data_IF_262056765458
#
_entry.id   IF_262056765458
#
_cell.length_a   1.000
_cell.length_b   1.000
_cell.length_c   1.000
_cell.angle_alpha   90.00
_cell.angle_beta   90.00
_cell.angle_gamma   90.00
#
_symmetry.space_group_name_H-M   'P 1'
#
loop_
_entity.id
_entity.type
_entity.pdbx_description
1 polymer ?
#
# COMPACT_ATOMS: atom_id res chain seq x y z
N UNK A 1 74.11 48.00 24.53
CA UNK A 1 73.26 48.76 25.53
C UNK A 1 72.53 49.54 24.15
N UNK A 2 71.06 49.53 23.99
CA UNK A 2 69.83 48.61 24.57
C UNK A 2 68.92 48.38 23.06
N UNK A 3 68.55 47.44 22.42
CA UNK A 3 67.27 46.54 22.99
C UNK A 3 66.07 47.49 22.84
N UNK A 4 65.39 46.61 21.17
CA UNK A 4 64.16 46.02 21.24
C UNK A 4 62.89 47.47 21.20
N UNK A 5 62.31 47.05 20.08
CA UNK A 5 60.64 46.74 20.30
C UNK A 5 60.16 47.12 18.77
N UNK A 6 59.44 46.12 18.22
CA UNK A 6 59.07 45.45 17.31
C UNK A 6 57.46 46.00 17.09
N UNK A 7 56.67 46.82 16.75
CA UNK A 7 55.34 46.60 17.02
C UNK A 7 54.84 46.63 15.68
N UNK A 8 53.62 45.30 15.67
CA UNK A 8 52.86 45.24 14.31
C UNK A 8 51.37 45.64 14.32
N UNK A 9 51.50 46.20 13.11
CA UNK A 9 49.94 46.49 12.78
C UNK A 9 49.31 45.26 12.53
N UNK A 10 48.17 45.00 13.12
CA UNK A 10 47.10 44.32 12.43
C UNK A 10 45.61 44.34 12.01
N UNK A 11 45.34 44.46 10.88
CA UNK A 11 43.77 44.84 10.00
C UNK A 11 42.69 44.46 11.23
N UNK A 12 41.67 45.03 11.30
CA UNK A 12 39.82 44.74 12.10
C UNK A 12 39.72 44.72 10.66
N UNK A 13 39.61 43.46 10.95
CA UNK A 13 38.50 42.19 9.45
C UNK A 13 37.03 42.35 10.50
N UNK A 14 35.99 42.88 9.73
CA UNK A 14 34.73 42.49 9.54
C UNK A 14 34.01 41.10 9.44
N UNK A 15 33.72 40.78 10.82
CA UNK A 15 32.78 39.45 11.15
C UNK A 15 32.02 39.43 10.52
N UNK A 16 31.89 39.73 9.00
CA UNK A 16 29.90 39.32 8.32
C UNK A 16 29.93 37.70 9.00
N UNK A 17 28.51 37.54 9.76
CA UNK A 17 28.13 36.65 9.96
C UNK A 17 27.28 35.97 8.83
N UNK A 18 27.56 34.88 8.62
CA UNK A 18 27.06 33.90 7.57
C UNK A 18 25.93 33.23 8.41
N UNK A 19 24.90 34.05 7.68
CA UNK A 19 23.28 33.14 7.77
C UNK A 19 23.67 32.03 7.41
N UNK A 20 23.75 30.92 7.80
CA UNK A 20 23.64 29.47 7.49
C UNK A 20 22.30 29.41 7.11
N UNK A 21 22.09 29.33 5.70
CA UNK A 21 20.89 28.98 5.34
C UNK A 21 19.94 27.81 6.02
N UNK A 22 19.18 27.41 6.09
CA UNK A 22 18.96 25.82 6.50
C UNK A 22 19.14 24.96 5.46
N UNK A 23 20.01 24.05 4.88
CA UNK A 23 19.73 23.21 4.17
C UNK A 23 18.67 22.69 3.99
N UNK A 24 17.79 22.66 3.17
CA UNK A 24 16.63 22.34 3.10
C UNK A 24 16.87 20.72 3.00
N UNK A 25 16.27 20.38 3.95
CA UNK A 25 15.96 18.72 4.44
C UNK A 25 15.26 18.13 3.38
N UNK A 26 15.45 17.81 2.27
CA UNK A 26 15.09 16.45 1.13
C UNK A 26 15.98 15.26 1.39
N UNK A 27 14.61 13.91 1.45
CA UNK A 27 15.14 13.16 1.48
C UNK A 27 15.47 12.41 0.64
N UNK A 28 16.87 12.22 0.43
CA UNK A 28 17.45 11.88 -0.79
C UNK A 28 16.95 10.91 -1.18
N UNK A 29 16.13 10.03 -2.68
CA UNK A 29 15.61 9.05 -2.43
C UNK A 29 16.66 7.59 -2.88
N UNK A 30 18.13 8.18 -3.86
CA UNK A 30 18.78 6.95 -4.13
C UNK A 30 19.82 6.59 -2.78
N UNK A 31 19.45 5.00 -3.03
CA UNK A 31 19.97 4.03 -2.08
C UNK A 31 19.87 4.29 -0.59
N UNK A 32 18.78 3.48 -0.19
CA UNK A 32 19.01 2.49 1.06
C UNK A 32 18.55 0.88 0.69
N UNK A 33 20.11 0.41 0.58
CA UNK A 33 20.08 -0.79 0.86
C UNK A 33 20.96 -0.99 2.05
N UNK A 34 20.38 -1.67 2.88
CA UNK A 34 21.19 -2.08 4.38
C UNK A 34 20.88 -3.60 4.58
N UNK A 35 22.40 -4.32 4.44
CA UNK A 35 22.37 -5.53 5.04
C UNK A 35 22.60 -5.38 6.85
N UNK A 36 22.29 -6.25 7.53
CA UNK A 36 22.85 -6.79 8.91
C UNK A 36 21.94 -6.45 10.38
N UNK A 37 22.21 -6.95 11.14
CA UNK A 37 21.32 -8.10 11.77
C UNK A 37 20.74 -7.33 12.86
N UNK A 38 19.56 -8.28 13.64
CA UNK A 38 18.64 -8.18 14.72
C UNK A 38 20.00 -8.70 16.22
N UNK A 39 19.69 -8.21 17.17
CA UNK A 39 19.52 -8.67 18.27
C UNK A 39 18.67 -7.96 19.37
N UNK A 40 17.30 -8.56 20.04
CA UNK A 40 16.91 -9.15 20.89
C UNK A 40 16.62 -7.74 21.91
N UNK A 41 15.29 -7.83 22.73
CA UNK A 41 14.62 -7.45 24.04
C UNK A 41 14.30 -6.20 24.55
N UNK A 42 13.41 -5.83 24.83
CA UNK A 42 12.61 -5.54 26.37
C UNK A 42 10.94 -6.07 26.46
N UNK A 43 10.51 -6.69 27.32
CA UNK A 43 9.00 -6.46 27.76
C UNK A 43 8.42 -5.74 28.26
N UNK A 44 7.51 -4.79 28.05
CA UNK A 44 6.93 -3.79 29.04
C UNK A 44 5.49 -4.39 29.78
N UNK A 45 5.37 -4.30 30.89
CA UNK A 45 4.06 -4.72 31.31
C UNK A 45 3.34 -3.40 31.65
N UNK A 46 2.27 -3.13 30.97
CA UNK A 46 1.48 -2.01 31.73
C UNK A 46 0.08 -2.77 31.42
N UNK A 47 -0.79 -2.57 33.14
CA UNK A 47 -1.85 -2.59 33.03
C UNK A 47 -2.65 -1.24 33.12
N UNK A 48 -3.82 -0.97 32.51
CA UNK A 48 -4.68 0.23 32.71
C UNK A 48 -6.10 -0.32 32.65
N UNK A 49 -7.06 -0.39 33.79
CA UNK A 49 -8.25 -0.42 33.78
C UNK A 49 -9.06 0.38 32.94
N UNK A 50 -10.32 0.17 32.63
CA UNK A 50 -10.96 0.64 31.85
C UNK A 50 -12.72 -0.01 32.53
N UNK A 51 -13.39 0.94 33.36
CA UNK A 51 -14.85 1.10 33.76
C UNK A 51 -15.81 0.86 32.60
N UNK A 52 -16.47 -0.32 33.07
CA UNK A 52 -18.16 -0.33 32.61
C UNK A 52 -19.13 0.01 33.07
N UNK A 53 -19.71 1.17 32.56
CA UNK A 53 -20.67 0.83 32.71
C UNK A 53 -21.33 2.05 31.06
N UNK A 54 -22.91 1.39 30.54
CA UNK A 54 -23.97 2.26 30.14
C UNK A 54 -24.64 1.17 29.32
N UNK A 55 -25.58 0.40 30.08
CA UNK A 55 -26.56 -0.50 29.28
C UNK A 55 -27.81 -0.33 28.80
N UNK A 56 -28.37 -0.98 28.02
CA UNK A 56 -29.54 -0.63 27.42
C UNK A 56 -30.09 0.10 26.66
N UNK A 57 -30.78 0.39 25.27
CA UNK A 57 -32.19 -0.55 24.76
C UNK A 57 -31.98 -0.43 22.93
N UNK A 58 -32.30 -1.35 22.55
CA UNK A 58 -33.67 -1.56 21.61
C UNK A 58 -33.66 -2.64 20.86
N UNK A 59 -34.57 -3.78 21.63
CA UNK A 59 -34.92 -4.50 20.51
C UNK A 59 -35.27 -5.46 19.39
N UNK A 60 -34.62 -6.61 20.13
CA UNK A 60 -35.05 -8.11 19.12
C UNK A 60 -34.99 -8.07 17.90
N UNK A 61 -33.74 -9.18 16.90
CA UNK A 61 -34.09 -9.78 16.04
C UNK A 61 -33.21 -10.93 16.23
N UNK A 62 -33.71 -12.15 16.59
CA UNK A 62 -33.28 -13.42 15.77
C UNK A 62 -31.97 -13.98 16.27
N UNK A 63 -32.29 -15.10 17.15
CA UNK A 63 -31.51 -15.90 17.64
C UNK A 63 -30.57 -16.61 16.66
N UNK A 64 -29.50 -16.60 16.19
CA UNK A 64 -28.33 -17.24 15.78
C UNK A 64 -26.62 -16.72 15.90
N UNK A 65 -26.06 -15.50 16.42
CA UNK A 65 -25.05 -15.44 16.24
C UNK A 65 -23.84 -15.27 17.35
N UNK A 66 -24.22 -16.52 18.41
CA UNK A 66 -23.55 -16.41 19.34
C UNK A 66 -22.37 -17.82 19.40
N UNK A 67 -21.96 -18.43 17.72
CA UNK A 67 -20.89 -19.40 18.10
C UNK A 67 -19.90 -18.81 17.24
N UNK A 68 -19.94 -18.10 17.03
CA UNK A 68 -19.04 -17.57 15.93
C UNK A 68 -17.54 -16.81 16.80
N UNK A 69 -17.57 -16.31 17.83
CA UNK A 69 -16.78 -15.75 18.54
C UNK A 69 -15.56 -16.77 19.41
N UNK A 70 -15.61 -18.19 19.49
CA UNK A 70 -15.20 -18.88 19.91
C UNK A 70 -13.90 -19.23 19.45
N UNK A 71 -13.79 -19.78 18.19
CA UNK A 71 -13.24 -20.66 17.36
C UNK A 71 -11.38 -20.23 16.93
N UNK A 72 -10.99 -21.32 17.65
CA UNK A 72 -9.39 -20.34 17.78
C UNK A 72 -8.89 -21.16 15.70
N UNK A 73 -7.87 -20.04 16.02
CA UNK A 73 -6.65 -20.23 14.33
C UNK A 73 -6.47 -21.50 14.47
N UNK A 74 -6.16 -22.24 14.99
CA UNK A 74 -5.58 -24.05 14.81
C UNK A 74 -7.27 -24.79 14.80
N UNK A 75 -8.30 -24.53 15.03
CA UNK A 75 -9.96 -25.22 14.66
C UNK A 75 -10.03 -24.74 13.01
N UNK A 76 -10.07 -23.21 12.89
CA UNK A 76 -10.23 -22.69 11.72
C UNK A 76 -9.78 -23.42 10.49
N UNK A 77 -8.15 -24.13 10.92
CA UNK A 77 -7.54 -25.04 10.18
C UNK A 77 -7.73 -26.12 9.76
N UNK A 78 -8.33 -26.52 10.98
CA UNK A 78 -9.02 -28.48 11.24
C UNK A 78 -9.93 -27.89 10.01
N UNK A 79 -11.01 -27.38 10.04
CA UNK A 79 -11.81 -27.08 9.79
C UNK A 79 -11.51 -26.90 8.21
N UNK A 80 -10.77 -25.88 7.55
CA UNK A 80 -10.46 -25.55 6.11
C UNK A 80 -10.08 -27.18 5.83
N UNK A 81 -9.05 -27.91 6.31
CA UNK A 81 -8.38 -29.02 6.01
C UNK A 81 -9.62 -30.30 5.94
N UNK A 82 -10.70 -30.17 6.64
CA UNK A 82 -11.59 -31.16 6.48
C UNK A 82 -12.39 -30.58 5.49
N UNK A 83 -12.92 -29.89 5.16
CA UNK A 83 -13.72 -29.45 4.06
C UNK A 83 -12.96 -29.17 2.75
N UNK A 84 -11.46 -28.90 2.70
CA UNK A 84 -10.70 -29.52 1.87
C UNK A 84 -10.55 -30.79 1.29
N UNK A 85 -10.51 -31.85 1.98
CA UNK A 85 -10.91 -33.33 1.99
C UNK A 85 -12.16 -33.65 1.82
N UNK A 86 -12.80 -33.34 1.66
CA UNK A 86 -14.37 -33.68 1.20
C UNK A 86 -14.37 -32.78 -0.45
N UNK A 87 -14.07 -31.54 -0.55
CA UNK A 87 -13.86 -31.21 -1.67
C UNK A 87 -12.75 -32.30 -2.90
N UNK A 88 -12.11 -33.04 -2.40
CA UNK A 88 -10.95 -33.75 -3.15
C UNK A 88 -11.95 -35.08 -3.25
N UNK A 89 -12.92 -35.76 -2.55
CA UNK A 89 -13.25 -36.70 -2.89
C UNK A 89 -14.65 -36.23 -3.36
N UNK A 90 -15.48 -35.00 -3.50
CA UNK A 90 -16.61 -34.90 -3.75
C UNK A 90 -16.15 -34.80 -5.97
N UNK A 91 -14.95 -34.00 -6.09
CA UNK A 91 -14.77 -34.00 -7.03
C UNK A 91 -13.81 -35.16 -7.83
N UNK A 92 -13.92 -36.26 -7.15
CA UNK A 92 -13.02 -37.61 -7.83
C UNK A 92 -14.72 -38.38 -8.12
N UNK A 93 -15.37 -38.06 -6.89
CA UNK A 93 -16.93 -38.33 -7.38
C UNK A 93 -17.46 -38.09 -8.84
N UNK A 94 -16.95 -37.00 -8.70
CA UNK A 94 -18.00 -35.87 -10.00
C UNK A 94 -19.21 -35.22 -9.57
N UNK A 95 -19.42 -34.96 -8.38
CA UNK A 95 -20.42 -34.67 -7.65
C UNK A 95 -20.63 -33.22 -7.65
N UNK A 96 -20.88 -32.46 -8.47
CA UNK A 96 -21.10 -30.97 -8.97
C UNK A 96 -21.35 -30.42 -7.82
N UNK A 97 -22.60 -30.48 -7.46
CA UNK A 97 -24.04 -29.90 -6.59
C UNK A 97 -23.25 -30.05 -5.45
N UNK A 98 -22.42 -31.16 -4.79
CA UNK A 98 -22.07 -31.21 -3.34
C UNK A 98 -20.47 -30.31 -3.16
N UNK A 99 -19.52 -30.51 -4.97
CA UNK A 99 -18.76 -29.61 -4.70
C UNK A 99 -18.81 -28.35 -4.34
N UNK A 100 -19.98 -28.00 -5.20
CA UNK A 100 -19.94 -26.52 -5.30
C UNK A 100 -20.61 -26.08 -3.65
N UNK A 101 -21.38 -26.48 -2.90
CA UNK A 101 -21.47 -26.22 -1.76
C UNK A 101 -20.80 -26.36 -0.51
N UNK A 102 -19.58 -27.30 -0.96
CA UNK A 102 -18.53 -27.39 -0.15
C UNK A 102 -17.82 -25.95 -0.68
N UNK A 103 -17.31 -25.72 -1.52
CA UNK A 103 -16.52 -24.29 -2.16
C UNK A 103 -16.80 -23.28 -1.45
N UNK A 104 -18.38 -23.44 -1.23
CA UNK A 104 -18.86 -22.18 -0.74
C UNK A 104 -18.10 -22.29 0.75
N UNK A 105 -18.33 -23.58 1.34
CA UNK A 105 -17.91 -23.49 3.25
C UNK A 105 -16.08 -23.16 3.30
N UNK A 106 -15.59 -23.63 2.23
CA UNK A 106 -14.19 -23.71 2.10
C UNK A 106 -13.84 -22.02 2.27
N UNK A 107 -14.63 -21.49 1.16
CA UNK A 107 -14.19 -19.98 0.77
C UNK A 107 -14.62 -19.06 2.17
N UNK A 108 -15.79 -19.56 2.93
CA UNK A 108 -15.99 -19.21 4.20
C UNK A 108 -14.78 -19.26 5.42
N UNK A 109 -14.55 -20.49 5.80
CA UNK A 109 -13.41 -20.73 6.35
C UNK A 109 -12.39 -20.24 6.39
N UNK A 110 -11.68 -20.22 5.04
CA UNK A 110 -10.52 -19.25 4.61
C UNK A 110 -10.71 -17.70 4.81
N UNK A 111 -12.08 -17.25 4.35
CA UNK A 111 -12.12 -15.91 4.88
C UNK A 111 -11.75 -15.59 6.24
N UNK A 112 -12.40 -16.46 6.96
CA UNK A 112 -12.24 -16.10 8.71
C UNK A 112 -10.79 -16.44 8.79
N UNK A 113 -10.02 -17.41 8.50
CA UNK A 113 -8.54 -17.50 8.57
C UNK A 113 -8.17 -16.12 8.32
N UNK A 114 -8.24 -15.61 7.20
CA UNK A 114 -7.84 -14.62 7.01
C UNK A 114 -7.44 -13.44 7.64
N UNK A 115 -8.84 -12.85 8.50
CA UNK A 115 -9.40 -11.96 9.09
C UNK A 115 -8.87 -12.69 10.22
N UNK A 116 -8.65 -13.19 11.26
CA UNK A 116 -8.04 -13.33 12.32
C UNK A 116 -6.83 -13.26 12.15
N UNK A 117 -6.09 -13.69 11.27
CA UNK A 117 -4.23 -13.52 10.73
C UNK A 117 -4.20 -11.97 11.13
N UNK A 118 -4.84 -10.93 10.58
CA UNK A 118 -4.50 -9.72 10.36
C UNK A 118 -4.48 -8.87 11.80
N UNK A 119 -4.61 -9.74 12.67
CA UNK A 119 -4.42 -9.25 14.45
C UNK A 119 -3.23 -9.70 14.91
N UNK A 120 -2.11 -10.37 14.44
CA UNK A 120 -1.26 -10.68 14.71
C UNK A 120 -0.09 -10.69 13.49
N UNK A 121 1.09 -9.83 13.87
CA UNK A 121 2.32 -9.90 12.64
C UNK A 121 2.53 -11.36 12.54
N UNK A 122 1.91 -12.16 11.55
CA UNK A 122 2.08 -13.77 11.14
C UNK A 122 1.49 -13.52 9.55
N UNK A 123 3.08 -13.80 9.27
CA UNK A 123 2.50 -14.34 8.03
C UNK A 123 1.58 -15.83 7.64
N UNK A 124 1.13 -15.65 6.80
CA UNK A 124 0.28 -17.03 6.88
C UNK A 124 1.15 -18.38 6.02
N UNK A 125 1.27 -19.24 7.14
CA UNK A 125 1.90 -20.52 6.50
C UNK A 125 1.58 -20.57 5.45
N UNK A 126 2.97 -20.56 4.55
CA UNK A 126 3.24 -21.41 2.87
C UNK A 126 2.43 -22.25 2.94
N UNK A 127 2.48 -23.33 3.41
CA UNK A 127 1.69 -24.62 3.11
C UNK A 127 0.32 -23.96 3.59
N UNK A 128 -0.36 -23.31 4.08
CA UNK A 128 -1.83 -23.27 4.06
C UNK A 128 -2.33 -22.28 2.84
N UNK A 129 -1.33 -21.39 2.35
CA UNK A 129 -1.87 -20.54 0.78
C UNK A 129 -1.87 -22.02 -0.87
N UNK A 130 -0.65 -22.68 -0.50
CA UNK A 130 -0.16 -23.68 -1.12
C UNK A 130 -1.84 -24.66 -1.00
N UNK A 131 -1.89 -24.71 -0.33
CA UNK A 131 -3.13 -25.93 -0.18
C UNK A 131 -4.62 -25.48 -0.34
N UNK A 132 -5.12 -23.88 -0.21
CA UNK A 132 -5.89 -23.30 -0.72
C UNK A 132 -6.22 -23.16 -1.93
N UNK A 133 -5.16 -23.09 -2.90
CA UNK A 133 -4.49 -22.94 -4.20
C UNK A 133 -5.18 -24.12 -4.90
N UNK A 134 -4.49 -25.21 -4.35
CA UNK A 134 -4.51 -26.77 -4.45
C UNK A 134 -6.10 -26.82 -4.75
N UNK A 135 -7.01 -26.64 -3.54
CA UNK A 135 -8.15 -27.34 -3.37
C UNK A 135 -8.85 -26.39 -4.65
N UNK A 136 -8.65 -24.64 -4.63
CA UNK A 136 -9.39 -24.53 -5.64
C UNK A 136 -9.31 -24.59 -6.91
N UNK A 137 -7.94 -25.01 -7.16
CA UNK A 137 -7.63 -25.76 -8.57
C UNK A 137 -8.42 -27.03 -8.81
N UNK A 138 -8.20 -27.82 -8.37
CA UNK A 138 -9.28 -29.18 -8.16
C UNK A 138 -10.49 -29.01 -8.32
N UNK A 139 -10.92 -28.25 -7.85
CA UNK A 139 -12.80 -27.74 -7.87
C UNK A 139 -12.93 -26.80 -9.12
N UNK A 140 -12.06 -26.80 -10.12
CA UNK A 140 -11.93 -25.82 -10.96
C UNK A 140 -12.44 -24.55 -10.95
N UNK A 141 -12.39 -24.08 -9.40
CA UNK A 141 -12.81 -22.98 -9.15
C UNK A 141 -11.64 -21.39 -9.32
N UNK A 142 -10.37 -21.97 -9.46
CA UNK A 142 -9.20 -21.56 -9.84
C UNK A 142 -8.75 -21.80 -11.43
N UNK A 143 -8.02 -21.46 -12.19
CA UNK A 143 -7.12 -21.73 -13.43
C UNK A 143 -5.62 -22.63 -13.52
N UNK A 144 -5.16 -21.93 -12.36
CA UNK A 144 -3.68 -21.92 -11.90
C UNK A 144 -3.43 -22.81 -10.59
N UNK A 145 -2.71 -23.82 -10.81
CA UNK A 145 -2.33 -24.01 -9.45
C UNK A 145 -1.66 -23.49 -8.60
N UNK A 146 -0.59 -23.06 -8.46
CA UNK A 146 0.23 -22.21 -7.81
C UNK A 146 -0.55 -21.08 -7.23
N UNK A 147 -0.29 -20.83 -6.01
CA UNK A 147 -0.86 -19.47 -5.30
C UNK A 147 0.02 -18.53 -5.51
N UNK A 148 1.22 -18.39 -6.16
CA UNK A 148 2.08 -17.16 -6.62
C UNK A 148 1.42 -17.10 -8.07
N UNK A 149 0.82 -17.74 -9.09
CA UNK A 149 0.64 -17.33 -10.35
C UNK A 149 -0.74 -17.09 -10.40
N UNK A 150 -1.34 -16.89 -11.42
CA UNK A 150 -2.07 -16.04 -12.84
C UNK A 150 -2.34 -16.48 -13.76
N UNK A 151 -3.96 -16.85 -13.92
CA UNK A 151 -3.90 -17.49 -15.78
C UNK A 151 -4.54 -15.89 -16.60
N UNK A 152 -3.56 -15.67 -17.52
CA UNK A 152 -3.12 -15.19 -18.20
C UNK A 152 -3.29 -14.91 -19.79
N UNK A 153 -3.34 -15.55 -20.56
CA UNK A 153 -3.33 -15.05 -22.00
C UNK A 153 -2.94 -16.62 -22.62
N UNK A 154 -3.80 -17.48 -22.12
CA UNK A 154 -3.81 -19.02 -22.15
C UNK A 154 -2.59 -19.63 -21.28
N UNK A 155 -2.18 -19.05 -20.25
CA UNK A 155 -0.61 -19.30 -19.34
C UNK A 155 -0.92 -19.00 -17.89
N UNK A 156 -0.32 -19.56 -17.04
CA UNK A 156 -0.32 -19.47 -15.40
C UNK A 156 1.44 -19.02 -15.57
N UNK A 157 1.22 -17.49 -15.23
CA UNK A 157 1.96 -16.23 -14.87
C UNK A 157 2.53 -15.93 -13.69
N UNK A 158 3.93 -15.86 -13.10
CA UNK A 158 3.37 -15.15 -12.04
C UNK A 158 3.19 -13.53 -11.65
N UNK A 159 2.25 -13.56 -10.77
CA UNK A 159 1.54 -12.30 -9.83
C UNK A 159 3.28 -11.43 -9.39
N UNK A 160 2.85 -10.12 -10.41
CA UNK A 160 3.72 -9.22 -10.51
C UNK A 160 4.76 -9.01 -11.79
N UNK A 161 4.49 -9.87 -12.80
CA UNK A 161 5.31 -10.15 -13.92
C UNK A 161 4.85 -8.79 -14.54
N UNK A 162 5.93 -8.15 -15.15
CA UNK A 162 5.73 -6.71 -15.81
C UNK A 162 5.92 -6.95 -17.54
N UNK A 163 6.48 -8.33 -17.72
CA UNK A 163 7.01 -8.28 -19.77
C UNK A 163 5.43 -9.28 -20.17
N UNK A 164 4.75 -9.45 -19.51
CA UNK A 164 3.48 -9.43 -20.02
C UNK A 164 2.42 -8.21 -19.90
N UNK A 165 2.96 -7.67 -19.65
CA UNK A 165 1.56 -5.91 -19.16
C UNK A 165 2.49 -4.56 -20.04
N UNK A 166 1.67 -3.96 -20.12
CA UNK A 166 2.18 -2.62 -20.76
C UNK A 166 2.97 -2.07 -19.81
N UNK A 167 3.46 -0.85 -20.21
CA UNK A 167 4.59 0.02 -19.37
C UNK A 167 4.36 0.60 -18.27
N UNK A 168 4.78 0.19 -17.35
CA UNK A 168 4.57 1.03 -15.72
C UNK A 168 3.42 0.08 -15.49
N UNK A 169 3.06 -1.15 -15.59
CA UNK A 169 2.06 -1.74 -15.18
C UNK A 169 2.76 -3.37 -14.98
N UNK A 170 1.90 -4.21 -13.56
CA UNK A 170 2.36 -5.69 -13.77
C UNK A 170 1.29 -6.61 -13.60
N UNK A 171 1.33 -7.73 -13.44
CA UNK A 171 -0.07 -8.41 -13.57
C UNK A 171 -0.24 -9.13 -12.18
N UNK A 172 -1.52 -8.73 -12.22
CA UNK A 172 -2.13 -8.98 -10.58
C UNK A 172 -3.38 -10.09 -11.16
N UNK A 173 -3.65 -10.83 -9.60
CA UNK A 173 -4.43 -11.73 -9.54
C UNK A 173 -5.60 -11.05 -9.55
N UNK A 174 -6.78 -11.73 -10.52
CA UNK A 174 -7.99 -11.42 -10.43
C UNK A 174 -9.21 -12.40 -9.94
N UNK A 175 -10.36 -12.12 -9.91
CA UNK A 175 -11.41 -13.28 -10.44
C UNK A 175 -10.98 -14.67 -10.62
N UNK A 176 -11.07 -15.76 -9.92
CA UNK A 176 -11.06 -17.08 -10.74
C UNK A 176 -9.63 -17.05 -11.31
N UNK A 177 -8.71 -16.22 -10.13
CA UNK A 177 -7.28 -16.33 -10.64
C UNK A 177 -7.27 -15.66 -12.57
N UNK A 178 -8.01 -15.00 -12.74
CA UNK A 178 -7.91 -14.86 -14.14
C UNK A 178 -6.84 -13.45 -13.77
N UNK A 179 -5.86 -13.38 -14.59
CA UNK A 179 -4.63 -12.49 -13.86
C UNK A 179 -5.35 -10.98 -15.01
N UNK A 180 -4.75 -9.76 -14.46
CA UNK A 180 -5.15 -8.48 -15.15
C UNK A 180 -4.14 -7.96 -14.96
N UNK A 181 -3.54 -6.90 -16.06
CA UNK A 181 -2.80 -5.78 -15.83
C UNK A 181 -3.06 -4.86 -15.06
N UNK A 182 -2.38 -4.22 -13.74
CA UNK A 182 -2.82 -2.62 -13.21
C UNK A 182 -1.44 -2.27 -13.33
N UNK A 183 -1.53 -0.79 -12.84
CA UNK A 183 -0.52 -0.02 -12.42
C UNK A 183 0.96 -0.25 -11.28
N UNK A 184 1.86 -0.25 -11.58
CA UNK A 184 3.20 -0.64 -10.75
C UNK A 184 2.84 0.62 -9.12
N UNK A 185 3.02 -0.10 -8.52
CA UNK A 185 3.06 0.30 -6.61
C UNK A 185 4.45 0.70 -6.43
N UNK A 186 5.01 1.71 -6.94
CA UNK A 186 6.14 2.70 -6.76
C UNK A 186 5.75 3.34 -5.83
N UNK A 187 6.82 3.10 -4.63
CA UNK A 187 7.15 3.99 -3.83
C UNK A 187 7.46 5.52 -4.37
N UNK A 188 6.81 6.32 -3.24
CA UNK A 188 7.02 8.17 -3.75
C UNK A 188 6.26 8.31 -4.95
N UNK A 189 5.82 7.53 -5.31
CA UNK A 189 5.38 7.85 -7.40
C UNK A 189 4.19 7.43 -7.22
N UNK A 190 2.68 8.35 -7.57
CA UNK A 190 1.48 8.47 -7.60
C UNK A 190 1.38 7.74 -9.36
N UNK A 191 0.90 6.44 -9.72
CA UNK A 191 0.88 6.17 -11.11
C UNK A 191 -0.55 5.88 -11.67
N UNK A 192 -1.08 6.46 -12.56
CA UNK A 192 -2.29 6.43 -13.25
C UNK A 192 -2.97 5.91 -14.20
N UNK A 193 -3.63 4.87 -14.85
CA UNK A 193 -4.35 4.67 -15.97
C UNK A 193 -4.10 5.60 -16.74
N UNK A 194 -4.52 5.61 -17.86
CA UNK A 194 -4.86 6.36 -19.62
C UNK A 194 -5.37 5.58 -20.26
N UNK A 195 -6.81 5.89 -20.05
CA UNK A 195 -7.39 4.61 -21.62
C UNK A 195 -6.97 5.00 -22.81
N UNK A 196 -6.44 6.34 -22.87
CA UNK A 196 -6.23 6.83 -24.18
C UNK A 196 -4.71 5.65 -24.84
N UNK A 197 -3.72 5.52 -23.91
CA UNK A 197 -2.55 4.92 -24.06
C UNK A 197 -2.52 3.38 -24.13
N UNK A 198 -3.78 2.97 -23.05
CA UNK A 198 -3.61 1.37 -21.88
C UNK A 198 -2.80 1.59 -21.41
N UNK A 199 -1.91 2.35 -20.89
CA UNK A 199 -0.97 2.12 -19.33
C UNK A 199 -0.63 3.10 -18.53
N UNK A 200 0.29 2.84 -17.61
CA UNK A 200 -0.20 3.69 -16.42
C UNK A 200 1.39 5.14 -16.95
N UNK A 201 0.68 6.16 -16.10
CA UNK A 201 1.60 7.39 -16.47
C UNK A 201 1.89 7.39 -14.86
N UNK A 202 3.20 8.70 -14.57
CA UNK A 202 3.20 8.97 -13.58
C UNK A 202 2.95 10.33 -13.50
N UNK A 203 2.31 10.98 -12.31
CA UNK A 203 1.69 12.04 -11.87
C UNK A 203 2.47 13.41 -12.16
N UNK A 204 1.64 14.37 -12.35
CA UNK A 204 2.64 15.72 -13.00
C UNK A 204 3.80 15.78 -13.87
N UNK A 205 3.63 14.34 -14.56
CA UNK A 205 4.94 14.07 -15.42
C UNK A 205 3.61 14.46 -16.91
N UNK A 206 4.41 14.66 -18.40
CA UNK A 206 3.98 14.38 -19.40
C UNK A 206 2.77 13.83 -19.50
N UNK A 207 2.74 12.23 -19.09
CA UNK A 207 2.11 11.13 -19.74
C UNK A 207 1.56 11.15 -21.08
N UNK A 208 0.30 10.61 -21.17
CA UNK A 208 -0.56 10.92 -22.16
C UNK A 208 -0.51 12.33 -23.13
N UNK A 209 -0.01 13.67 -22.00
CA UNK A 209 -0.45 14.64 -22.28
C UNK A 209 -0.31 15.52 -23.59
N UNK A 210 -0.54 16.69 -23.99
CA UNK A 210 0.42 17.32 -24.67
C UNK A 210 1.50 17.96 -24.51
N UNK A 211 2.26 18.86 -25.41
CA UNK A 211 2.90 19.57 -24.95
C UNK A 211 2.45 20.92 -23.92
N UNK A 212 3.35 21.19 -22.94
CA UNK A 212 2.67 21.91 -21.83
C UNK A 212 1.87 21.64 -21.01
N UNK A 213 1.47 20.45 -21.20
CA UNK A 213 0.43 19.68 -20.40
C UNK A 213 1.06 18.81 -19.85
N UNK A 214 0.71 18.42 -18.23
CA UNK A 214 0.78 17.08 -17.15
C UNK A 214 -0.04 16.24 -17.12
N UNK A 215 0.07 15.27 -16.61
CA UNK A 215 -1.07 14.44 -16.20
C UNK A 215 -1.39 14.36 -14.61
N UNK A 216 -2.84 14.50 -14.75
CA UNK A 216 -3.07 15.02 -12.71
C UNK A 216 -4.38 13.81 -12.60
N UNK A 217 -4.40 13.44 -11.19
CA UNK A 217 -5.64 12.71 -11.20
C UNK A 217 -6.74 13.70 -10.60
N UNK A 218 -8.06 13.79 -11.01
CA UNK A 218 -8.67 14.72 -10.12
C UNK A 218 -10.51 14.43 -10.34
N UNK A 219 -10.68 13.14 -9.40
CA UNK A 219 -11.68 12.19 -9.50
C UNK A 219 -11.59 11.41 -10.86
N UNK A 220 -10.95 11.70 -11.95
CA UNK A 220 -10.74 11.11 -13.21
C UNK A 220 -9.33 11.12 -13.34
N UNK A 221 -8.20 10.62 -14.03
CA UNK A 221 -7.07 11.05 -14.77
C UNK A 221 -7.19 11.77 -16.15
N UNK A 222 -6.52 13.05 -16.17
CA UNK A 222 -7.07 14.28 -16.88
C UNK A 222 -5.80 14.68 -16.92
N UNK A 223 -5.79 15.89 -18.05
CA UNK A 223 -4.51 16.28 -18.89
C UNK A 223 -5.04 18.02 -18.26
N UNK A 224 -3.89 18.42 -17.53
CA UNK A 224 -3.90 19.94 -17.31
C UNK A 224 -2.48 20.55 -17.47
N UNK A 225 -2.81 21.84 -17.91
CA UNK A 225 -1.73 23.19 -18.45
C UNK A 225 -0.60 22.95 -17.08
N UNK A 226 0.74 22.87 -17.55
CA UNK A 226 1.76 22.87 -16.23
C UNK A 226 1.73 24.44 -15.51
N UNK A 227 1.50 24.60 -14.02
CA UNK A 227 1.20 25.72 -13.79
C UNK A 227 3.01 26.52 -14.02
N UNK A 228 3.02 28.04 -14.09
CA UNK A 228 3.83 28.75 -14.36
C UNK A 228 5.23 28.48 -13.21
N UNK A 229 6.47 27.90 -13.61
CA UNK A 229 7.29 27.70 -12.61
C UNK A 229 7.33 26.36 -12.21
N UNK A 230 6.40 25.51 -12.61
CA UNK A 230 6.58 24.17 -12.30
C UNK A 230 6.96 22.81 -13.49
N UNK A 231 8.15 22.27 -12.62
CA UNK A 231 8.68 21.40 -13.87
C UNK A 231 7.30 20.11 -13.78
N UNK A 232 7.61 19.23 -14.82
CA UNK A 232 6.31 18.21 -15.43
C UNK A 232 8.16 16.65 -15.48
N UNK A 233 8.10 16.90 -14.17
CA UNK A 233 8.91 15.66 -13.96
C UNK A 233 8.17 14.81 -12.88
N UNK A 234 7.36 14.44 -12.55
CA UNK A 234 6.86 13.71 -11.70
C UNK A 234 7.10 13.71 -9.98
N UNK A 235 8.05 14.83 -10.04
CA UNK A 235 8.42 15.25 -8.41
C UNK A 235 8.13 16.34 -7.78
N UNK A 236 7.33 17.20 -8.88
CA UNK A 236 6.57 18.58 -8.04
C UNK A 236 5.15 18.66 -8.36
N UNK A 237 4.39 18.97 -7.09
CA UNK A 237 3.18 19.30 -6.84
C UNK A 237 2.72 20.94 -7.25
N UNK A 238 1.44 21.43 -7.53
CA UNK A 238 1.50 22.52 -7.41
C UNK A 238 0.34 22.74 -6.54
N UNK A 239 1.24 23.56 -4.64
CA UNK A 239 -0.26 22.95 -4.00
C UNK A 239 -0.09 23.95 -2.62
N UNK A 240 -1.57 24.51 -1.65
CA UNK A 240 -0.54 25.35 -0.99
C UNK A 240 -0.83 24.68 0.39
N UNK A 241 -0.49 25.18 1.67
CA UNK A 241 -0.83 24.32 3.04
C UNK A 241 -2.38 25.00 3.56
N UNK A 242 -2.75 25.96 3.24
CA UNK A 242 -4.03 26.53 3.43
C UNK A 242 -5.08 27.08 2.31
N UNK A 243 -5.92 26.86 2.07
CA UNK A 243 -6.56 27.88 1.33
C UNK A 243 -7.10 28.92 0.85
N UNK A 244 -6.36 29.87 2.03
CA UNK A 244 -5.78 31.39 1.78
C UNK A 244 -4.10 31.75 1.08
N UNK A 245 -3.48 31.08 1.33
CA UNK A 245 -1.89 30.87 0.58
C UNK A 245 -2.16 30.84 -0.94
N UNK A 246 -1.17 31.60 -1.67
CA UNK A 246 -1.10 31.19 -2.95
C UNK A 246 -0.64 30.05 -3.42
N UNK A 247 -0.78 29.05 -4.08
CA UNK A 247 -0.38 27.65 -4.76
C UNK A 247 1.46 28.18 -5.21
N UNK A 248 1.91 27.13 -5.23
CA UNK A 248 3.44 27.50 -5.52
C UNK A 248 3.65 25.78 -5.81
N UNK A 249 5.07 25.94 -6.27
CA UNK A 249 5.22 24.53 -6.60
C UNK A 249 6.76 24.03 -5.76
N UNK A 250 6.25 22.88 -5.14
CA UNK A 250 6.79 21.84 -3.97
C UNK A 250 7.02 20.54 -4.74
N UNK A 251 8.52 20.59 -4.47
CA UNK A 251 9.19 19.36 -4.22
C UNK A 251 8.77 18.14 -3.32
N UNK A 252 8.11 17.47 -4.02
CA UNK A 252 8.11 15.96 -3.08
C UNK A 252 9.10 15.37 -1.96
N UNK A 253 8.96 15.10 -0.83
CA UNK A 253 9.70 14.54 -0.11
C UNK A 253 10.87 15.52 0.39
N UNK A 254 10.77 16.73 0.09
CA UNK A 254 11.14 17.99 0.58
C UNK A 254 10.41 18.73 1.38
N UNK A 255 10.96 19.74 2.73
CA UNK A 255 10.12 20.39 3.54
C UNK A 255 9.28 21.26 2.77
N UNK A 256 9.67 21.87 1.84
CA UNK A 256 8.73 23.05 0.93
C UNK A 256 7.90 23.86 1.63
N UNK A 257 6.52 24.02 2.02
CA UNK A 257 5.87 24.70 2.87
C UNK A 257 5.48 24.13 4.16
N UNK A 258 6.18 23.02 4.27
CA UNK A 258 6.04 22.40 6.03
C UNK A 258 6.86 22.65 7.34
N UNK A 259 6.42 22.57 8.10
CA UNK A 259 6.80 22.99 9.18
C UNK A 259 8.48 22.28 9.48
N UNK A 260 9.32 23.07 10.27
CA UNK A 260 10.14 22.36 10.77
C UNK A 260 10.28 20.64 10.76
N UNK A 261 11.07 20.16 10.75
CA UNK A 261 10.67 18.33 10.58
C UNK A 261 9.92 17.56 10.02
N UNK A 262 9.30 18.39 9.07
CA UNK A 262 8.35 17.95 8.25
C UNK A 262 8.42 18.01 6.58
N UNK A 263 7.97 16.65 5.60
CA UNK A 263 8.28 16.73 4.54
C UNK A 263 6.74 16.92 3.98
N UNK A 264 6.58 17.12 2.43
CA UNK A 264 5.51 17.21 1.25
C UNK A 264 5.76 15.82 1.12
N UNK A 265 4.07 14.94 1.38
CA UNK A 265 3.89 13.67 1.44
C UNK A 265 2.78 13.76 0.38
N UNK A 266 2.64 12.75 -0.61
CA UNK A 266 1.25 12.29 -1.51
C UNK A 266 0.88 11.26 -1.19
N UNK A 267 -0.23 11.17 -1.35
CA UNK A 267 -1.48 10.45 -0.66
C UNK A 267 -2.74 9.82 -1.63
N UNK A 268 -3.25 8.77 -2.21
CA UNK A 268 -3.95 8.96 -3.50
C UNK A 268 -4.91 8.22 -2.81
N UNK A 269 -5.97 9.55 -2.85
CA UNK A 269 -7.13 9.00 -2.28
C UNK A 269 -8.36 8.24 -3.28
N UNK A 270 -9.49 8.26 -3.13
CA UNK A 270 -10.69 7.60 -4.25
C UNK A 270 -11.05 8.67 -4.65
N UNK A 271 -10.76 9.81 -4.54
CA UNK A 271 -11.52 11.61 -5.23
C UNK A 271 -10.50 11.91 -5.97
N UNK A 272 -9.26 11.99 -5.15
CA UNK A 272 -8.07 12.91 -5.40
C UNK A 272 -6.89 12.47 -4.84
N UNK A 273 -5.97 13.67 -5.50
CA UNK A 273 -4.18 13.08 -4.63
C UNK A 273 -4.30 14.14 -3.24
N UNK A 274 -4.15 13.94 -2.03
CA UNK A 274 -4.17 14.03 -0.74
C UNK A 274 -3.25 14.88 -0.54
N UNK A 275 -2.42 16.10 -0.33
CA UNK A 275 -0.86 16.46 -0.40
C UNK A 275 -0.90 17.31 1.03
N UNK A 276 -0.03 16.55 2.04
CA UNK A 276 0.13 16.93 3.27
C UNK A 276 1.18 16.76 3.53
N UNK A 277 1.43 17.35 4.44
CA UNK A 277 3.06 17.36 5.81
C UNK A 277 2.99 16.58 6.83
N UNK A 278 3.72 15.93 7.06
CA UNK A 278 4.45 14.29 7.26
C UNK A 278 5.64 14.90 7.72
N UNK A 279 5.72 14.29 9.80
CA UNK A 279 6.66 14.39 10.45
C UNK A 279 7.81 13.52 10.28
N UNK A 280 9.09 13.84 9.60
CA UNK A 280 9.85 12.76 9.41
C UNK A 280 10.63 12.48 11.08
N UNK A 281 9.85 10.78 10.93
CA UNK A 281 9.82 10.05 12.69
C UNK A 281 11.61 9.51 12.60
N UNK A 282 12.65 10.24 13.21
CA UNK A 282 13.83 9.38 12.99
C UNK A 282 13.91 8.24 14.09
N UNK A 283 12.98 8.21 14.35
CA UNK A 283 13.16 6.87 15.35
C UNK A 283 11.23 6.29 15.00
N UNK A 284 10.55 6.59 14.43
CA UNK A 284 9.96 5.15 14.01
C UNK A 284 10.21 4.73 12.58
N UNK A 285 11.02 3.65 12.72
CA UNK A 285 10.31 2.55 12.14
C UNK A 285 8.51 2.58 12.32
N UNK A 286 7.81 3.42 11.82
CA UNK A 286 6.62 2.94 12.00
C UNK A 286 6.33 1.82 11.30
N UNK A 287 5.85 0.67 11.85
CA UNK A 287 5.04 -0.80 11.47
C UNK A 287 4.62 -0.04 10.28
N UNK A 288 3.78 1.35 10.23
CA UNK A 288 2.36 1.84 9.48
C UNK A 288 2.66 2.84 9.17
N UNK A 289 3.93 2.89 7.90
CA UNK A 289 3.46 3.93 6.95
C UNK A 289 4.19 3.47 5.30
N UNK A 290 3.88 1.99 5.04
CA UNK A 290 3.23 1.46 3.62
C UNK A 290 1.91 1.71 3.80
N UNK A 291 1.19 2.78 4.85
CA UNK A 291 0.11 2.87 4.93
C UNK A 291 -1.03 4.57 4.21
N UNK A 292 -1.09 4.39 2.84
CA UNK A 292 -1.62 4.92 2.08
C UNK A 292 -2.33 3.67 0.87
N UNK A 293 -3.44 3.56 0.85
CA UNK A 293 -3.85 2.46 -0.09
C UNK A 293 -5.22 3.02 -0.72
N UNK A 294 -5.44 3.81 -1.98
CA UNK A 294 -6.75 4.62 -2.48
C UNK A 294 -8.25 3.19 -2.39
N UNK A 295 -8.79 4.02 -1.72
CA UNK A 295 -10.14 2.78 -1.78
C UNK A 295 -10.52 2.23 -3.19
N UNK A 296 -10.66 0.97 -3.18
CA UNK A 296 -10.92 0.12 -4.53
C UNK A 296 -12.78 0.71 -4.86
N UNK A 297 -12.45 0.43 -5.89
CA UNK A 297 -13.32 1.04 -7.16
C UNK A 297 -15.19 -0.04 -6.42
N UNK A 298 -15.86 0.57 -6.77
CA UNK A 298 -17.37 -0.16 -6.54
C UNK A 298 -17.06 -1.50 -6.72
N UNK A 299 -17.19 -2.56 -5.88
CA UNK A 299 -17.25 -4.10 -6.29
C UNK A 299 -15.95 -4.62 -5.76
N UNK A 300 -14.93 -3.56 -5.47
CA UNK A 300 -13.00 -4.41 -5.19
C UNK A 300 -13.15 -4.57 -3.88
N UNK A 301 -12.79 -5.78 -3.15
CA UNK A 301 -12.24 -6.42 -1.91
C UNK A 301 -10.55 -6.11 -1.64
N UNK A 302 -9.69 -6.18 -0.89
CA UNK A 302 -8.32 -5.92 -1.08
C UNK A 302 -7.48 -7.18 -0.45
N UNK A 303 -6.81 -7.21 -1.17
CA UNK A 303 -5.44 -8.53 -0.40
C UNK A 303 -4.98 -8.77 0.56
N UNK A 304 -3.91 -9.35 0.69
CA UNK A 304 -3.03 -9.81 2.10
C UNK A 304 -2.12 -8.85 2.15
N UNK A 305 -1.76 -7.89 0.88
CA UNK A 305 -0.88 -7.16 1.11
C UNK A 305 -1.01 -5.71 0.44
N UNK A 306 -2.12 -5.41 1.23
CA UNK A 306 -2.88 -4.17 0.47
C UNK A 306 -3.43 -3.60 -0.06
N UNK A 307 -3.13 -4.29 -1.48
CA UNK A 307 -4.18 -4.22 -2.83
C UNK A 307 -5.49 -4.32 -2.76
N UNK A 308 -5.89 -3.47 -4.01
CA UNK A 308 -7.64 -3.81 -4.35
C UNK A 308 -7.82 -5.56 -4.92
N UNK A 309 -8.79 -5.70 -5.28
CA UNK A 309 -8.84 -6.74 -5.72
C UNK A 309 -10.64 -7.11 -5.77
N UNK A 310 -11.21 -7.73 -6.80
CA UNK A 310 -13.01 -8.15 -6.79
C UNK A 310 -13.20 -9.16 -6.61
N UNK A 311 -14.39 -9.87 -5.58
CA UNK A 311 -14.40 -10.97 -5.41
C UNK A 311 -15.26 -11.68 -4.61
N UNK A 312 -16.65 -10.71 -4.52
CA UNK A 312 -17.91 -11.61 -4.23
C UNK A 312 -17.70 -12.67 -5.39
N UNK A 313 -17.86 -14.27 -5.14
CA UNK A 313 -18.04 -15.30 -5.54
C UNK A 313 -19.68 -14.94 -6.27
N UNK A 314 -19.56 -14.74 -7.24
CA UNK A 314 -21.35 -15.15 -8.28
C UNK A 314 -21.15 -16.39 -8.80
#
# INVERSE_FOLDING_TARGET
>A
MESTKFLTLFSLASISFLVIFPEVLCVDKRHFSFDSPFETTESFSGSGDFDSSIVESLVEIGENETASANQTRDDLVKNLTSVGDEIEKSVTAGNQEQTLALLTDFKHVWFQLVNKSNGWYGVEPQDLRIYASKILFLAKDRLCESPDQTYFNDQCLLIGDTDHCPQNMELNDGPKNEGFCDCLNIEGQALFYSDETGSCHVQNTRGPCKEGQWFVFRKAPQCEPVPDGCPADGQHVYWSPDDSASKKCWEIGCQGPCSLDQILHLEQTTDDLNIYCRTLSIFAVDPASLAYSPSCRVGTLRNRLGKCFRGFWG
#
